data_IF_296577361384
#
_entry.id   IF_296577361384
#
_cell.length_a   1.000
_cell.length_b   1.000
_cell.length_c   1.000
_cell.angle_alpha   90.00
_cell.angle_beta   90.00
_cell.angle_gamma   90.00
#
_symmetry.space_group_name_H-M   'P 1'
#
loop_
_entity.id
_entity.type
_entity.pdbx_description
1 polymer ?
#
# COMPACT_ATOMS: atom_id res chain seq x y z
N UNK A 1 -17.40 45.11 -32.66
CA UNK A 1 -16.82 44.56 -31.72
C UNK A 1 -16.17 42.89 -32.32
N UNK A 2 -15.24 42.87 -32.12
CA UNK A 2 -14.38 41.22 -32.66
C UNK A 2 -14.82 40.04 -31.68
N UNK A 3 -15.78 39.22 -32.10
CA UNK A 3 -16.00 38.15 -31.56
C UNK A 3 -15.09 36.62 -31.67
N UNK A 4 -13.95 36.04 -30.50
CA UNK A 4 -12.87 35.58 -30.01
C UNK A 4 -13.82 34.04 -30.21
N UNK A 5 -14.13 33.32 -31.62
CA UNK A 5 -13.90 31.83 -31.26
C UNK A 5 -13.20 30.84 -30.88
N UNK A 6 -13.32 30.60 -29.78
CA UNK A 6 -11.94 29.71 -29.27
C UNK A 6 -12.74 28.34 -28.55
N UNK A 7 -12.87 27.28 -29.51
CA UNK A 7 -13.40 25.86 -29.11
C UNK A 7 -12.02 25.36 -28.79
N UNK A 8 -12.54 24.78 -27.33
CA UNK A 8 -11.74 24.25 -26.41
C UNK A 8 -12.15 22.74 -26.58
N UNK A 9 -11.76 22.18 -27.78
CA UNK A 9 -12.16 20.45 -27.32
C UNK A 9 -11.92 19.68 -26.24
N UNK A 10 -12.90 19.07 -25.33
CA UNK A 10 -12.62 17.98 -24.42
C UNK A 10 -11.96 16.20 -24.77
N UNK A 11 -10.75 16.68 -23.70
CA UNK A 11 -10.35 15.75 -23.69
C UNK A 11 -10.99 14.67 -22.18
N UNK A 12 -11.98 13.90 -22.34
CA UNK A 12 -12.30 13.42 -20.85
C UNK A 12 -11.19 12.38 -21.09
N UNK A 13 -10.53 12.31 -19.77
CA UNK A 13 -9.58 11.82 -19.28
C UNK A 13 -10.41 10.01 -18.52
N UNK A 14 -10.86 9.25 -19.82
CA UNK A 14 -11.48 8.32 -18.88
C UNK A 14 -10.40 7.25 -18.42
N UNK A 15 -9.95 7.60 -17.17
CA UNK A 15 -9.11 6.23 -16.83
C UNK A 15 -9.90 5.40 -16.55
N UNK A 16 -10.14 4.64 -17.21
CA UNK A 16 -10.64 3.19 -16.97
C UNK A 16 -9.91 2.31 -16.39
N UNK A 17 -9.77 2.45 -14.43
CA UNK A 17 -9.62 1.62 -13.60
C UNK A 17 -10.24 0.62 -14.29
N UNK A 18 -9.57 -0.62 -15.28
CA UNK A 18 -9.94 -2.45 -14.73
C UNK A 18 -9.45 -2.31 -13.67
N UNK A 19 -10.51 -2.70 -12.55
CA UNK A 19 -9.94 -3.20 -11.45
C UNK A 19 -10.11 -5.10 -11.64
N UNK A 20 -8.94 -5.74 -12.16
CA UNK A 20 -9.04 -6.97 -12.26
C UNK A 20 -8.96 -6.97 -11.08
N UNK A 21 -9.67 -7.68 -10.04
CA UNK A 21 -9.33 -8.52 -8.85
C UNK A 21 -8.40 -9.42 -9.18
N UNK A 22 -7.19 -8.40 -8.46
CA UNK A 22 -6.03 -9.38 -7.90
C UNK A 22 -6.19 -10.45 -7.04
N UNK A 23 -5.99 -11.29 -7.58
CA UNK A 23 -6.04 -12.95 -6.56
C UNK A 23 -5.28 -12.61 -5.34
N UNK A 24 -4.28 -11.30 -5.40
CA UNK A 24 -3.44 -11.59 -4.46
C UNK A 24 -4.39 -10.16 -3.60
N UNK A 25 -4.19 -10.84 -1.95
CA UNK A 25 -4.94 -9.59 -1.63
C UNK A 25 -4.34 -8.69 -0.25
N UNK A 26 -3.56 -7.77 0.05
CA UNK A 26 -3.47 -7.15 1.18
C UNK A 26 -3.92 -6.54 1.96
N UNK A 27 -4.09 -7.14 3.33
CA UNK A 27 -5.13 -6.97 4.83
C UNK A 27 -3.73 -6.21 5.70
N UNK A 28 -4.03 -4.55 6.24
CA UNK A 28 -3.69 -3.91 6.93
C UNK A 28 -4.07 -3.79 8.56
N UNK A 29 -4.12 -4.41 9.22
CA UNK A 29 -4.51 -4.18 10.71
C UNK A 29 -3.54 -3.35 11.30
N UNK A 30 -3.83 -1.87 11.71
CA UNK A 30 -2.80 -1.27 12.76
C UNK A 30 -3.48 -0.91 13.81
N UNK A 31 -2.99 -0.88 15.04
CA UNK A 31 -2.98 -0.38 16.58
C UNK A 31 -2.02 0.18 16.85
N UNK A 32 -2.12 1.44 17.84
CA UNK A 32 -1.22 2.03 18.23
C UNK A 32 0.53 2.07 17.22
N UNK A 33 1.36 1.84 17.55
CA UNK A 33 2.33 2.18 17.36
C UNK A 33 2.65 1.20 16.19
N UNK A 34 2.53 -0.15 15.98
CA UNK A 34 2.39 -1.49 15.36
C UNK A 34 1.43 -1.38 14.31
N UNK A 35 1.68 -2.27 12.92
CA UNK A 35 0.91 -2.53 11.87
C UNK A 35 1.27 -4.15 12.09
N UNK A 36 0.18 -5.16 11.59
CA UNK A 36 0.03 -6.52 11.33
C UNK A 36 -0.41 -6.46 9.41
N UNK A 37 0.30 -7.10 8.74
CA UNK A 37 0.16 -7.03 7.20
C UNK A 37 0.08 -8.07 7.16
N UNK A 38 -1.17 -8.93 6.69
CA UNK A 38 -1.30 -9.97 5.43
C UNK A 38 -1.71 -10.16 4.44
N UNK A 39 -0.52 -11.12 3.60
CA UNK A 39 -1.07 -10.93 2.51
C UNK A 39 -1.72 -12.76 2.25
N UNK A 40 -2.94 -12.01 1.48
CA UNK A 40 -3.29 -13.67 1.01
C UNK A 40 -3.46 -13.56 -0.59
N UNK A 41 -3.66 -14.67 -0.99
CA UNK A 41 -4.08 -15.32 -2.38
C UNK A 41 -5.05 -16.67 -2.40
N UNK A 42 -5.99 -16.42 -2.97
CA UNK A 42 -7.43 -17.54 -2.82
C UNK A 42 -7.67 -17.42 -1.94
N UNK A 43 -7.78 -16.42 -0.68
CA UNK A 43 -8.09 -16.40 0.50
C UNK A 43 -7.53 -17.46 1.27
N UNK A 44 -5.98 -17.99 0.64
CA UNK A 44 -5.16 -18.54 1.49
C UNK A 44 -3.73 -17.53 1.85
N UNK A 45 -2.90 -17.49 3.06
CA UNK A 45 -1.85 -17.11 3.42
C UNK A 45 -1.20 -17.05 2.91
N UNK A 46 -0.14 -16.30 2.50
CA UNK A 46 0.86 -16.37 1.55
C UNK A 46 2.09 -16.48 2.34
N UNK A 47 3.25 -17.75 2.53
CA UNK A 47 4.26 -17.54 3.36
C UNK A 47 5.61 -16.99 2.28
N UNK A 48 6.49 -16.59 3.05
CA UNK A 48 7.88 -16.05 2.07
C UNK A 48 7.62 -15.04 1.20
N UNK A 49 6.41 -14.02 1.36
CA UNK A 49 6.15 -13.36 0.15
C UNK A 49 6.81 -11.67 0.32
N UNK A 50 7.26 -11.05 -0.63
CA UNK A 50 7.94 -9.83 -0.44
C UNK A 50 6.75 -9.04 -0.45
N UNK A 51 6.96 -7.90 0.66
CA UNK A 51 6.00 -6.87 1.03
C UNK A 51 7.37 -5.74 1.35
N UNK A 52 6.88 -4.78 0.19
CA UNK A 52 8.12 -3.13 0.53
C UNK A 52 7.03 -2.68 1.33
N UNK A 53 8.08 -1.93 2.45
CA UNK A 53 7.71 -0.97 3.60
C UNK A 53 8.47 0.23 3.38
N UNK A 54 7.25 0.97 3.03
CA UNK A 54 8.22 2.68 3.10
C UNK A 54 7.45 3.43 4.32
N UNK A 55 8.24 3.76 5.37
CA UNK A 55 8.39 4.17 6.67
C UNK A 55 8.70 5.40 6.31
N UNK A 56 7.98 6.78 6.71
CA UNK A 56 8.50 7.98 6.20
C UNK A 56 10.04 8.78 7.31
N UNK A 57 10.30 7.61 8.22
CA UNK A 57 11.62 7.90 9.40
C UNK A 57 12.39 6.60 8.99
N UNK A 58 13.70 6.56 8.86
CA UNK A 58 14.41 5.82 9.76
C UNK A 58 14.23 4.89 10.97
N UNK A 59 13.79 5.60 11.26
CA UNK A 59 12.85 4.82 13.59
C UNK A 59 11.11 4.08 12.86
N UNK A 60 11.11 4.49 11.88
CA UNK A 60 10.09 3.43 10.76
C UNK A 60 10.49 2.23 9.95
N UNK A 61 10.13 0.77 10.88
CA UNK A 61 11.14 -0.51 10.03
C UNK A 61 10.40 -0.17 8.51
N UNK A 62 11.59 -0.20 7.37
CA UNK A 62 11.49 0.18 6.01
C UNK A 62 12.19 -0.58 5.14
N UNK A 63 12.00 -1.19 4.19
CA UNK A 63 12.47 -2.23 3.06
C UNK A 63 11.39 -2.93 2.53
N UNK A 64 12.31 -4.39 1.65
CA UNK A 64 11.63 -5.54 1.42
C UNK A 64 11.61 -6.75 2.88
N UNK A 65 10.20 -7.08 3.13
CA UNK A 65 9.98 -7.95 4.09
C UNK A 65 9.96 -8.78 3.57
N UNK A 66 9.64 -10.52 4.21
CA UNK A 66 9.00 -11.26 3.74
C UNK A 66 7.70 -11.65 4.93
N UNK A 67 6.94 -12.30 4.36
CA UNK A 67 5.94 -12.80 5.53
C UNK A 67 6.10 -13.69 5.68
N UNK A 68 5.95 -14.55 7.30
CA UNK A 68 5.99 -15.45 7.87
C UNK A 68 4.86 -16.61 7.37
N UNK A 69 5.62 -17.90 7.54
CA UNK A 69 3.80 -19.05 7.75
C UNK A 69 2.99 -18.83 7.90
N UNK A 70 2.58 -17.83 8.72
CA UNK A 70 1.10 -17.35 8.48
C UNK A 70 0.63 -15.67 7.86
N UNK A 71 1.74 -15.69 6.89
CA UNK A 71 1.11 -15.13 5.63
C UNK A 71 1.60 -13.80 6.07
N UNK A 72 2.24 -13.35 7.60
CA UNK A 72 2.07 -12.05 8.02
C UNK A 72 3.22 -11.36 8.09
N UNK A 73 3.97 -10.21 8.57
CA UNK A 73 4.52 -9.11 8.85
C UNK A 73 4.60 -8.11 9.72
N UNK A 74 4.89 -7.53 10.55
CA UNK A 74 5.06 -6.96 11.98
C UNK A 74 5.61 -5.47 11.54
N UNK A 75 5.41 -4.65 11.58
CA UNK A 75 5.94 -3.44 10.97
C UNK A 75 5.48 -2.45 12.29
N UNK A 76 6.87 -1.81 12.96
CA UNK A 76 6.39 -0.85 14.14
C UNK A 76 6.78 0.47 13.57
N UNK A 77 6.48 1.41 13.96
CA UNK A 77 7.41 2.94 14.18
C UNK A 77 7.62 2.70 15.42
N UNK A 78 8.98 2.91 15.97
CA UNK A 78 9.78 3.60 17.05
C UNK A 78 9.92 5.18 17.20
N UNK A 79 9.56 5.64 16.18
CA UNK A 79 9.63 7.10 16.62
C UNK A 79 8.58 7.69 17.68
N UNK A 80 9.44 9.21 18.19
CA UNK A 80 8.25 9.66 18.83
C UNK A 80 6.90 10.62 18.31
N UNK A 81 6.96 10.46 17.13
CA UNK A 81 5.69 11.02 16.27
C UNK A 81 4.57 9.71 15.50
N UNK A 82 3.55 10.08 15.37
CA UNK A 82 3.15 9.28 14.30
C UNK A 82 3.29 9.62 13.41
N UNK A 83 3.25 8.50 11.86
CA UNK A 83 3.82 8.29 10.22
C UNK A 83 3.02 7.57 9.96
N UNK A 84 2.78 8.12 8.32
CA UNK A 84 2.18 7.34 7.56
C UNK A 84 3.50 6.35 7.06
N UNK A 85 2.85 5.23 6.95
CA UNK A 85 4.04 3.68 6.22
C UNK A 85 2.99 3.12 4.95
N UNK A 86 3.59 3.08 4.36
CA UNK A 86 2.74 2.75 2.86
C UNK A 86 3.33 1.06 2.46
N UNK A 87 2.52 0.09 2.76
CA UNK A 87 2.77 -0.78 2.32
C UNK A 87 2.30 -1.65 0.84
N UNK A 88 3.24 -2.28 0.36
CA UNK A 88 2.98 -2.55 -0.79
C UNK A 88 3.83 -4.26 -1.73
N UNK A 89 3.09 -4.67 -2.60
CA UNK A 89 2.92 -5.87 -3.29
C UNK A 89 2.79 -6.18 -4.46
N UNK A 90 3.24 -6.63 -4.96
CA UNK A 90 3.39 -7.04 -6.29
C UNK A 90 2.87 -7.91 -6.97
N UNK A 91 1.75 -7.86 -7.58
CA UNK A 91 1.03 -9.70 -7.75
C UNK A 91 1.99 -10.43 -9.31
N UNK A 92 1.63 -11.37 -9.22
CA UNK A 92 2.28 -12.33 -10.23
C UNK A 92 2.22 -11.56 -11.73
N UNK A 93 1.50 -10.49 -12.53
CA UNK A 93 0.86 -10.29 -13.78
C UNK A 93 1.45 -8.62 -13.50
N UNK A 94 2.45 -8.27 -12.55
CA UNK A 94 3.13 -7.32 -12.12
C UNK A 94 2.58 -6.25 -11.52
N UNK A 95 1.23 -6.27 -10.82
CA UNK A 95 0.39 -4.77 -10.47
C UNK A 95 0.90 -5.27 -9.28
N UNK A 96 1.08 -3.48 -8.88
CA UNK A 96 0.83 -2.90 -7.78
C UNK A 96 -0.50 -3.16 -6.73
N UNK A 97 -0.41 -3.85 -5.52
CA UNK A 97 -1.30 -3.26 -4.65
C UNK A 97 -0.65 -2.76 -3.23
N UNK A 98 -1.29 -1.63 -2.83
CA UNK A 98 -0.82 -1.05 -2.13
C UNK A 98 -1.87 -0.44 -1.44
N UNK A 99 -1.23 -0.40 0.17
CA UNK A 99 -2.24 0.04 1.32
C UNK A 99 -1.08 0.91 2.31
N UNK A 100 -2.12 1.94 2.71
CA UNK A 100 -1.32 3.12 3.77
C UNK A 100 -1.61 3.15 4.71
N UNK A 101 -1.19 3.57 6.10
CA UNK A 101 -1.50 3.25 7.30
C UNK A 101 -1.47 4.42 8.29
N UNK A 102 -1.58 5.22 9.11
CA UNK A 102 -0.92 5.74 10.00
C UNK A 102 -1.11 5.10 11.30
N UNK A 103 0.92 4.64 11.58
CA UNK A 103 1.04 4.46 12.94
C UNK A 103 1.81 5.10 14.03
N UNK A 104 0.78 5.12 15.17
CA UNK A 104 1.18 6.27 16.52
C UNK A 104 2.60 6.31 16.56
N UNK A 105 3.23 7.01 17.72
CA UNK A 105 4.27 7.08 18.20
C UNK A 105 4.49 5.63 19.15
N UNK A 106 5.65 5.70 19.55
CA UNK A 106 6.08 4.53 20.46
C UNK A 106 6.11 5.88 21.95
N UNK A 107 5.42 4.59 22.60
CA UNK A 107 5.45 5.66 23.99
C UNK A 107 5.77 4.68 25.37
#
# INVERSE_FOLDING_TARGET
MKTLTTALALTALSTTFAASAADLQLHVFSHANKAMVTVTKDGQAVSGYPVHVDGATALTQSGDLKTADNGSISVSNKGNQPHAVTFAVEDNDGHTIVAKRFLGRDS
#
